data_IF_065292369456
#
_entry.id   IF_065292369456
#
_cell.length_a   1.000
_cell.length_b   1.000
_cell.length_c   1.000
_cell.angle_alpha   90.00
_cell.angle_beta   90.00
_cell.angle_gamma   90.00
#
_symmetry.space_group_name_H-M   'P 1'
#
loop_
_entity.id
_entity.type
_entity.pdbx_description
1 polymer ?
#
# COMPACT_ATOMS: atom_id res chain seq x y z
N UNK A 1 -5.58 -3.57 0.89
CA UNK A 1 -6.29 -2.64 0.10
C UNK A 1 -7.38 -2.23 0.59
N UNK A 2 -8.70 -2.54 1.33
CA UNK A 2 -9.83 -2.24 1.94
C UNK A 2 -9.72 -1.42 3.03
N UNK A 3 -8.34 -1.68 4.34
CA UNK A 3 -8.06 -1.21 5.13
C UNK A 3 -7.27 0.14 4.97
N UNK A 4 -6.38 -0.04 3.92
CA UNK A 4 -6.11 1.47 3.42
C UNK A 4 -6.43 2.73 2.49
N UNK A 5 -8.08 1.59 2.12
CA UNK A 5 -9.10 2.99 0.99
C UNK A 5 -9.74 4.00 2.35
N UNK A 6 -10.15 3.10 3.95
CA UNK A 6 -11.01 3.49 4.66
C UNK A 6 -9.57 4.89 5.46
N UNK A 7 -8.23 4.38 6.07
CA UNK A 7 -7.62 4.70 6.50
C UNK A 7 -7.67 6.75 5.67
N UNK A 8 -7.60 6.67 4.17
CA UNK A 8 -6.92 7.64 3.63
C UNK A 8 -8.56 8.41 3.56
N UNK A 9 -9.82 7.35 3.26
CA UNK A 9 -11.01 8.56 3.24
C UNK A 9 -11.05 9.06 4.99
N UNK A 10 -10.99 8.17 5.45
CA UNK A 10 -11.13 9.48 7.17
C UNK A 10 -9.53 10.86 7.01
N UNK A 11 -8.28 10.29 6.42
CA UNK A 11 -7.91 11.34 6.71
C UNK A 11 -7.97 12.62 5.47
N UNK A 12 -8.61 11.95 4.14
CA UNK A 12 -9.29 13.07 3.70
C UNK A 12 -10.18 14.26 4.37
N UNK A 13 -10.95 13.56 4.87
CA UNK A 13 -12.30 14.27 6.01
C UNK A 13 -11.25 14.88 6.68
N UNK A 14 -10.75 14.64 7.30
CA UNK A 14 -9.48 16.11 8.53
C UNK A 14 -8.88 16.59 7.61
N UNK A 15 -8.83 16.42 6.55
CA UNK A 15 -7.87 17.32 5.54
C UNK A 15 -8.48 17.85 4.84
N UNK A 16 -10.13 18.02 4.76
CA UNK A 16 -10.99 18.43 4.42
C UNK A 16 -11.37 19.94 5.12
N UNK A 17 -11.30 19.71 6.91
CA UNK A 17 -11.79 20.08 7.74
C UNK A 17 -10.50 21.15 8.30
N UNK A 18 -9.21 21.07 7.97
CA UNK A 18 -8.35 21.64 7.87
C UNK A 18 -8.53 23.06 6.61
N UNK A 19 -8.28 22.26 4.91
CA UNK A 19 -8.59 23.08 4.31
C UNK A 19 -9.94 24.40 4.05
N UNK A 20 -10.93 23.74 5.10
CA UNK A 20 -11.89 24.87 5.30
C UNK A 20 -11.45 25.87 6.44
N UNK A 21 -11.10 25.77 7.33
CA UNK A 21 -10.38 26.23 8.15
C UNK A 21 -9.96 26.99 7.54
N UNK A 22 -8.89 26.78 6.57
CA UNK A 22 -7.57 27.56 6.04
C UNK A 22 -8.51 28.64 5.11
N UNK A 23 -9.10 28.21 4.71
CA UNK A 23 -9.57 29.36 3.79
C UNK A 23 -10.52 30.32 4.38
N UNK A 24 -10.89 29.67 5.70
CA UNK A 24 -11.41 30.84 6.48
C UNK A 24 -10.74 31.73 7.01
N UNK A 25 -10.10 31.44 7.70
CA UNK A 25 -8.39 32.12 8.08
C UNK A 25 -7.83 33.19 6.75
N UNK A 26 -7.83 32.66 5.69
CA UNK A 26 -7.50 33.17 4.95
C UNK A 26 -8.34 34.75 4.13
N UNK A 27 -9.67 34.05 3.93
CA UNK A 27 -10.92 35.28 4.37
C UNK A 27 -10.82 36.39 4.93
N UNK A 28 -10.36 36.07 6.41
CA UNK A 28 -10.37 36.40 7.48
C UNK A 28 -9.50 38.00 7.58
N UNK A 29 -7.91 37.39 6.54
CA UNK A 29 -6.79 38.22 6.43
C UNK A 29 -6.81 38.90 5.74
N UNK A 30 -7.79 38.51 4.40
CA UNK A 30 -7.75 39.72 3.54
C UNK A 30 -9.02 40.91 3.75
N UNK A 31 -9.74 39.91 4.49
CA UNK A 31 -10.25 41.87 5.10
C UNK A 31 -9.89 42.69 5.95
N UNK A 32 -8.83 41.85 6.78
CA UNK A 32 -8.33 42.99 8.22
C UNK A 32 -7.09 43.57 6.78
N UNK A 33 -6.71 43.15 6.04
CA UNK A 33 -5.67 43.34 5.03
C UNK A 33 -6.14 44.99 4.42
N UNK A 34 -7.80 44.89 3.79
CA UNK A 34 -8.14 45.45 3.09
C UNK A 34 -8.50 46.58 4.01
N UNK A 35 -9.19 46.45 5.40
CA UNK A 35 -9.03 47.60 6.13
C UNK A 35 -7.96 48.13 6.93
N UNK A 36 -6.60 47.75 6.59
CA UNK A 36 -5.41 48.01 6.98
C UNK A 36 -4.81 47.66 8.40
N UNK A 37 -4.98 46.76 9.07
CA UNK A 37 -5.17 46.73 10.05
C UNK A 37 -4.15 45.18 10.33
N UNK A 38 -3.99 43.97 8.94
CA UNK A 38 -3.15 43.66 8.86
C UNK A 38 -1.62 43.85 7.76
N UNK A 39 -0.78 43.30 7.82
CA UNK A 39 0.22 43.45 6.73
C UNK A 39 0.30 42.44 5.55
N UNK A 40 0.79 43.25 4.16
CA UNK A 40 1.05 41.85 3.34
C UNK A 40 1.81 41.19 3.57
N UNK A 41 3.24 41.45 4.27
CA UNK A 41 3.97 40.76 4.72
C UNK A 41 4.26 41.59 5.89
N UNK A 42 5.07 40.05 6.88
CA UNK A 42 5.42 40.60 7.95
C UNK A 42 6.89 40.31 7.74
N UNK A 43 7.73 41.23 8.58
CA UNK A 43 9.11 41.19 9.06
C UNK A 43 9.68 40.27 10.12
N UNK A 44 8.91 40.15 10.99
CA UNK A 44 8.79 39.12 11.74
C UNK A 44 8.24 38.46 12.11
N UNK A 45 9.00 37.07 12.17
CA UNK A 45 8.95 35.82 11.97
C UNK A 45 7.46 35.27 13.19
N UNK A 46 6.59 34.70 12.76
CA UNK A 46 5.28 34.30 13.44
C UNK A 46 4.40 35.15 13.66
N UNK A 47 4.25 36.49 12.87
CA UNK A 47 3.69 37.66 13.00
C UNK A 47 2.45 37.63 12.13
N UNK A 48 1.38 37.70 12.29
CA UNK A 48 0.33 37.42 11.05
C UNK A 48 0.10 38.28 10.25
N UNK A 49 0.11 38.19 8.49
CA UNK A 49 0.10 38.59 7.48
C UNK A 49 -0.51 37.73 6.57
N UNK A 50 -0.80 38.57 5.83
CA UNK A 50 -2.18 37.91 4.39
C UNK A 50 -0.92 36.48 3.74
N UNK A 51 -0.05 37.10 3.35
CA UNK A 51 1.08 36.20 2.58
C UNK A 51 0.93 34.37 3.27
N UNK A 52 1.15 35.05 4.77
CA UNK A 52 1.59 33.75 5.66
C UNK A 52 -0.12 32.92 5.27
N UNK A 53 -0.93 33.67 5.55
CA UNK A 53 -2.43 32.76 5.59
C UNK A 53 -2.27 32.25 4.37
N UNK A 54 -2.45 32.93 2.95
CA UNK A 54 -2.18 32.11 1.61
C UNK A 54 -1.22 31.54 1.02
N UNK A 55 -0.38 30.59 2.01
CA UNK A 55 0.32 29.92 1.95
C UNK A 55 0.00 28.37 3.16
N UNK A 56 -0.60 29.03 4.38
CA UNK A 56 -1.45 28.11 5.13
C UNK A 56 -2.67 27.35 3.89
N UNK A 57 -3.66 28.10 2.99
CA UNK A 57 -4.38 27.59 2.41
C UNK A 57 -4.25 27.02 1.34
N UNK A 58 -3.10 27.10 0.89
CA UNK A 58 -2.59 26.82 -0.74
C UNK A 58 -1.09 25.09 -0.12
N UNK A 59 -0.76 25.27 1.12
CA UNK A 59 -0.33 23.95 1.91
C UNK A 59 -1.82 22.80 2.65
N UNK A 60 -2.40 23.72 2.68
CA UNK A 60 -3.90 22.73 3.32
C UNK A 60 -4.82 21.90 1.97
N UNK A 61 -4.49 22.88 0.69
CA UNK A 61 -4.94 22.35 -0.49
C UNK A 61 -4.47 21.33 -0.85
N UNK A 62 -3.11 21.42 -0.91
CA UNK A 62 -2.23 20.68 -1.42
C UNK A 62 -1.98 18.99 -0.98
N UNK A 63 -2.02 19.19 0.39
CA UNK A 63 -2.02 17.85 1.03
C UNK A 63 -3.68 17.45 0.58
N UNK A 64 -4.79 17.64 1.12
CA UNK A 64 -5.93 17.46 0.83
C UNK A 64 -6.13 16.69 -0.70
N UNK A 65 -5.60 17.17 -1.89
CA UNK A 65 -6.01 16.98 -3.43
C UNK A 65 -4.78 15.49 -3.51
N UNK A 66 -3.61 16.06 -2.61
CA UNK A 66 -2.22 14.72 -2.53
C UNK A 66 -3.07 13.46 -2.34
N UNK A 67 -3.80 13.23 -1.10
CA UNK A 67 -4.40 11.98 -0.18
C UNK A 67 -5.35 11.75 -1.22
N UNK A 68 -6.13 12.26 -2.03
CA UNK A 68 -7.20 12.38 -3.04
C UNK A 68 -6.75 10.79 -4.30
N UNK A 69 -5.47 12.06 -4.60
CA UNK A 69 -4.45 11.20 -5.39
C UNK A 69 -4.32 9.62 -4.97
N UNK A 70 -3.35 9.96 -3.81
CA UNK A 70 -3.48 8.39 -3.02
C UNK A 70 -4.65 7.45 -2.94
N UNK A 71 -5.70 7.99 -2.79
CA UNK A 71 -7.10 7.37 -2.57
C UNK A 71 -7.66 6.25 -4.19
N UNK A 72 -7.60 7.68 -5.35
CA UNK A 72 -7.65 7.43 -6.68
C UNK A 72 -7.00 6.06 -6.78
N UNK A 73 -5.41 6.19 -6.40
CA UNK A 73 -4.52 4.98 -7.15
C UNK A 73 -4.87 3.90 -5.66
N UNK A 74 -5.39 3.94 -4.67
CA UNK A 74 -5.55 2.82 -4.44
C UNK A 74 -6.82 2.17 -4.59
N UNK A 75 -7.97 2.78 -4.83
CA UNK A 75 -8.65 2.35 -5.26
C UNK A 75 -9.07 2.16 -6.72
N UNK A 76 -8.35 2.11 -7.74
CA UNK A 76 -8.01 1.58 -9.06
C UNK A 76 -6.91 0.33 -8.88
N UNK A 77 -6.10 -0.08 -7.63
CA UNK A 77 -5.45 -0.98 -7.11
C UNK A 77 -6.73 -1.94 -7.40
N UNK A 78 -7.84 -1.50 -5.87
CA UNK A 78 -8.42 -2.33 -5.71
C UNK A 78 -9.15 -2.83 -6.67
N UNK A 79 -9.82 -2.19 -7.20
CA UNK A 79 -10.75 -2.60 -8.81
C UNK A 79 -10.43 -3.61 -9.25
N UNK A 80 -9.06 -3.29 -9.97
CA UNK A 80 -8.24 -3.97 -10.56
C UNK A 80 -7.88 -5.71 -10.06
N UNK A 81 -7.62 -5.48 -8.80
CA UNK A 81 -6.99 -6.50 -7.93
C UNK A 81 -8.14 -7.47 -7.73
N UNK A 82 -9.87 -7.26 -7.68
CA UNK A 82 -11.12 -7.92 -6.85
C UNK A 82 -11.80 -8.00 -8.11
N UNK A 83 -11.71 -7.49 -9.00
CA UNK A 83 -12.40 -7.24 -10.74
C UNK A 83 -13.95 -6.08 -9.67
N UNK A 84 -14.24 -6.08 -8.23
CA UNK A 84 -15.22 -5.12 -7.52
C UNK A 84 -15.17 -3.70 -7.11
N UNK A 85 -16.20 -3.24 -7.97
CA UNK A 85 -16.11 -1.38 -7.04
C UNK A 85 -16.19 -1.42 -5.96
N UNK A 86 -15.49 -0.69 -5.05
CA UNK A 86 -15.85 -0.51 -3.22
C UNK A 86 -17.55 0.02 -3.23
N UNK A 87 -17.85 0.72 -4.60
CA UNK A 87 -19.34 1.04 -4.04
C UNK A 87 -20.38 -0.23 -4.40
N UNK A 88 -20.42 -1.03 -3.56
CA UNK A 88 -22.11 -1.69 -3.16
C UNK A 88 -22.66 -0.27 -1.97
N UNK A 89 -23.70 0.37 -2.92
CA UNK A 89 -24.89 1.10 -1.71
C UNK A 89 -25.05 1.17 -0.64
N UNK A 90 -25.31 -0.34 0.02
CA UNK A 90 -25.22 -0.29 1.16
C UNK A 90 -24.34 -0.41 2.37
N UNK A 91 -22.98 -0.44 2.31
CA UNK A 91 -22.04 -0.54 3.38
C UNK A 91 -21.23 0.82 4.11
N UNK A 92 -22.10 1.21 5.05
CA UNK A 92 -22.12 2.68 5.77
C UNK A 92 -22.20 3.99 5.04
N UNK A 93 -22.93 4.71 5.34
CA UNK A 93 -23.62 5.94 5.40
C UNK A 93 -22.80 7.25 5.33
N UNK A 94 -23.33 7.73 3.56
CA UNK A 94 -23.49 9.14 3.63
C UNK A 94 -22.16 10.26 3.25
N UNK A 95 -21.79 9.75 1.41
CA UNK A 95 -20.69 10.84 1.19
C UNK A 95 -21.03 10.99 -0.26
N UNK A 96 -21.31 11.51 -0.94
CA UNK A 96 -21.47 12.08 -2.35
C UNK A 96 -20.39 11.04 -2.98
N UNK A 97 -20.54 10.33 -3.71
CA UNK A 97 -18.83 9.56 -4.67
C UNK A 97 -18.82 10.71 -5.45
N UNK A 98 -18.07 11.54 -5.47
CA UNK A 98 -17.44 12.45 -6.55
C UNK A 98 -16.26 11.15 -7.41
N UNK A 99 -16.94 11.30 -8.60
CA UNK A 99 -15.41 10.14 -9.49
C UNK A 99 -14.81 11.26 -9.86
N UNK A 100 -13.65 10.61 -9.84
CA UNK A 100 -12.08 11.28 -9.88
C UNK A 100 -11.55 10.87 -10.98
N UNK A 101 -11.16 11.60 -11.67
CA UNK A 101 -10.85 11.49 -12.57
C UNK A 101 -9.29 10.98 -12.85
N UNK A 102 -9.01 10.34 -13.53
CA UNK A 102 -7.74 9.16 -13.06
C UNK A 102 -6.75 9.33 -14.55
N UNK A 103 -7.42 10.36 -15.09
CA UNK A 103 -6.30 11.00 -16.20
C UNK A 103 -5.72 11.84 -15.53
N UNK A 104 -5.80 12.68 -14.42
CA UNK A 104 -4.55 13.30 -14.02
C UNK A 104 -4.04 13.36 -12.80
N UNK A 105 -3.80 11.97 -12.45
CA UNK A 105 -2.70 11.94 -11.68
C UNK A 105 -1.78 10.39 -12.06
N UNK A 106 -1.75 10.68 -14.12
CA UNK A 106 -0.80 9.83 -14.54
C UNK A 106 -0.72 8.64 -14.06
N UNK A 107 -1.89 8.00 -13.70
CA UNK A 107 -1.98 6.44 -12.73
C UNK A 107 -1.79 5.23 -14.57
N UNK A 108 -0.92 4.67 -14.78
CA UNK A 108 -0.88 3.30 -15.43
C UNK A 108 -1.60 2.81 -14.05
N UNK A 109 -2.51 1.70 -14.56
CA UNK A 109 -3.06 0.92 -14.06
C UNK A 109 -1.85 -0.52 -14.05
N UNK A 110 -1.44 -0.84 -13.17
CA UNK A 110 -0.27 -1.67 -13.07
C UNK A 110 -1.29 -3.37 -13.81
N UNK A 111 -1.07 -3.20 -15.34
CA UNK A 111 -1.26 -4.31 -16.36
C UNK A 111 -0.70 -5.30 -16.09
N UNK A 112 -0.60 -5.85 -14.86
CA UNK A 112 -0.05 -6.80 -14.45
C UNK A 112 0.03 -8.47 -14.45
N UNK A 113 0.65 -9.45 -14.47
CA UNK A 113 0.34 -10.61 -14.39
C UNK A 113 -0.43 -11.20 -12.92
N UNK A 114 -1.50 -11.46 -13.04
CA UNK A 114 -2.36 -11.92 -11.82
C UNK A 114 -1.49 -13.44 -11.82
N UNK A 115 -0.62 -13.60 -10.23
CA UNK A 115 -0.52 -14.60 -9.93
C UNK A 115 -1.25 -15.21 -8.22
N UNK A 116 -2.06 -16.42 -8.81
CA UNK A 116 -2.85 -17.11 -7.61
C UNK A 116 -2.66 -17.99 -7.10
N UNK A 117 -2.25 -18.17 -5.82
CA UNK A 117 -2.20 -19.27 -4.47
C UNK A 117 -3.74 -19.67 -3.96
N UNK A 118 -3.95 -20.38 -4.47
CA UNK A 118 -5.01 -20.86 -3.51
C UNK A 118 -4.77 -22.17 -1.97
N UNK A 119 -4.89 -21.92 -1.40
CA UNK A 119 -4.86 -22.34 0.17
C UNK A 119 -5.21 -24.10 0.06
N UNK A 120 -3.60 -24.92 0.36
CA UNK A 120 -4.18 -26.06 -0.36
C UNK A 120 -3.97 -26.72 -1.43
N UNK A 121 -3.85 -26.03 -2.05
CA UNK A 121 -4.08 -26.60 -3.61
C UNK A 121 -2.16 -27.16 -3.43
N UNK A 122 -1.89 -27.56 -4.77
CA UNK A 122 -0.63 -28.22 -5.14
C UNK A 122 -0.25 -27.50 -6.32
N UNK A 123 -1.03 -26.70 -6.43
CA UNK A 123 -0.46 -26.01 -8.15
C UNK A 123 -1.13 -24.04 -7.57
N UNK A 124 -0.33 -23.39 -8.81
CA UNK A 124 -0.60 -22.08 -8.60
C UNK A 124 -0.96 -21.58 -9.90
N UNK A 125 -1.82 -20.74 -10.35
CA UNK A 125 -2.06 -19.68 -11.42
C UNK A 125 -0.83 -18.77 -11.90
N UNK A 126 0.10 -18.52 -12.88
CA UNK A 126 0.76 -17.43 -13.03
C UNK A 126 0.06 -16.72 -14.69
N UNK A 127 -0.53 -16.19 -14.30
CA UNK A 127 -1.41 -15.32 -15.63
C UNK A 127 -2.12 -16.77 -16.38
N UNK A 128 -1.68 -17.09 -17.30
CA UNK A 128 -3.03 -18.29 -17.96
C UNK A 128 -1.85 -19.83 -17.70
N UNK A 129 -0.28 -19.30 -17.19
CA UNK A 129 0.23 -20.93 -17.04
C UNK A 129 -0.40 -21.04 -15.11
N UNK A 130 -0.65 -22.42 -15.33
CA UNK A 130 -0.31 -23.47 -14.46
C UNK A 130 0.66 -24.00 -13.86
N UNK A 131 0.92 -23.51 -12.65
CA UNK A 131 2.34 -24.46 -12.10
C UNK A 131 2.13 -25.18 -10.73
N UNK A 132 2.57 -26.39 -10.74
CA UNK A 132 2.94 -27.11 -9.59
C UNK A 132 3.70 -26.65 -8.72
N UNK A 133 3.42 -26.49 -7.38
CA UNK A 133 4.03 -26.56 -5.48
C UNK A 133 4.69 -27.45 -5.57
N UNK A 134 5.99 -27.47 -4.73
CA UNK A 134 6.64 -28.55 -4.18
C UNK A 134 5.71 -28.72 -3.11
N UNK A 135 5.22 -28.02 -2.32
CA UNK A 135 4.53 -27.56 -0.69
C UNK A 135 3.31 -26.94 -1.06
N UNK A 136 2.13 -27.76 -0.94
CA UNK A 136 0.95 -26.36 -0.82
C UNK A 136 1.20 -25.03 0.47
N UNK A 137 0.29 -24.13 -0.23
CA UNK A 137 0.03 -22.58 0.69
C UNK A 137 -0.41 -23.31 1.92
N UNK A 138 -0.05 -22.71 2.94
CA UNK A 138 -1.37 -22.50 3.85
C UNK A 138 -1.63 -21.60 4.51
N UNK A 139 -2.47 -20.95 5.87
CA UNK A 139 -2.39 -20.56 6.54
C UNK A 139 -2.23 -20.63 7.89
N UNK A 140 -0.88 -19.86 8.59
CA UNK A 140 -0.80 -19.61 10.13
C UNK A 140 -0.32 -18.89 10.58
N UNK A 141 -1.32 -18.15 11.62
CA UNK A 141 -1.58 -17.22 12.77
C UNK A 141 -2.13 -16.11 11.73
N UNK A 142 -2.81 -16.06 11.02
CA UNK A 142 -3.81 -15.53 10.19
C UNK A 142 -2.57 -14.84 9.13
N UNK A 143 -1.33 -15.33 8.95
CA UNK A 143 -0.40 -15.25 7.56
C UNK A 143 -0.53 -16.45 6.70
N UNK A 144 -0.46 -15.93 5.18
CA UNK A 144 -0.49 -16.96 4.61
C UNK A 144 1.24 -17.80 3.97
N UNK A 145 1.51 -18.58 4.21
CA UNK A 145 3.02 -18.93 3.74
C UNK A 145 3.11 -19.91 2.40
N UNK A 146 3.99 -19.29 2.19
CA UNK A 146 3.92 -19.71 0.70
C UNK A 146 5.69 -20.50 0.43
N UNK A 147 5.86 -21.68 -0.43
CA UNK A 147 7.21 -22.31 -0.50
C UNK A 147 7.70 -21.15 -1.43
N UNK A 148 9.20 -21.16 -1.11
CA UNK A 148 9.86 -19.96 -0.94
C UNK A 148 10.44 -19.66 -2.89
N UNK A 149 10.20 -21.28 -3.86
CA UNK A 149 10.77 -21.50 -4.77
C UNK A 149 9.65 -20.25 -5.53
N UNK A 150 7.72 -20.91 -5.40
CA UNK A 150 6.82 -20.46 -6.12
C UNK A 150 6.57 -18.66 -5.87
N UNK A 151 7.31 -18.52 -4.32
CA UNK A 151 7.34 -17.41 -4.04
C UNK A 151 8.46 -16.45 -5.25
N UNK A 152 9.91 -16.65 -4.97
CA UNK A 152 10.21 -16.15 -5.92
C UNK A 152 10.03 -16.09 -7.26
N UNK A 153 10.06 -17.47 -7.68
CA UNK A 153 9.53 -17.02 -9.30
C UNK A 153 8.26 -16.33 -9.52
N UNK A 154 7.18 -16.16 -9.00
CA UNK A 154 6.96 -15.45 -8.83
C UNK A 154 6.90 -13.81 -9.11
N UNK A 155 7.21 -13.23 -8.30
CA UNK A 155 8.12 -12.12 -8.21
C UNK A 155 9.31 -12.13 -8.92
N UNK A 156 9.74 -12.98 -10.12
CA UNK A 156 10.40 -12.78 -10.97
C UNK A 156 12.02 -12.45 -9.61
N UNK A 157 12.16 -13.37 -9.07
CA UNK A 157 13.66 -12.92 -7.60
C UNK A 157 14.10 -14.39 -8.27
N UNK A 158 15.59 -14.39 -7.92
CA UNK A 158 16.46 -15.41 -7.81
C UNK A 158 16.14 -15.81 -6.14
N UNK A 159 16.34 -16.89 -5.87
CA UNK A 159 16.51 -17.80 -4.73
C UNK A 159 17.76 -18.48 -4.19
N UNK A 160 18.10 -18.11 -3.05
CA UNK A 160 19.76 -18.92 -2.42
C UNK A 160 19.00 -19.20 -0.82
N UNK A 161 19.64 -20.60 -0.84
CA UNK A 161 19.51 -20.66 0.90
C UNK A 161 21.12 -21.40 1.38
N UNK A 162 21.60 -20.75 2.35
CA UNK A 162 22.34 -21.22 3.25
C UNK A 162 21.64 -21.99 4.38
N UNK A 163 22.62 -23.39 4.43
CA UNK A 163 22.39 -24.06 5.30
C UNK A 163 22.72 -24.22 6.89
N UNK A 164 23.89 -23.09 6.66
CA UNK A 164 24.87 -23.24 7.97
C UNK A 164 23.67 -22.07 8.73
N UNK A 165 23.47 -21.19 8.00
CA UNK A 165 22.62 -19.75 9.06
C UNK A 165 21.55 -20.17 8.85
N UNK A 166 20.69 -21.26 8.12
CA UNK A 166 19.41 -21.20 8.01
C UNK A 166 18.55 -19.58 6.83
N UNK A 167 19.34 -19.35 6.45
CA UNK A 167 18.97 -18.16 5.69
C UNK A 167 18.74 -18.55 4.30
N UNK A 168 17.40 -18.13 4.20
CA UNK A 168 17.01 -17.63 2.66
C UNK A 168 17.20 -15.98 2.38
N UNK A 169 17.70 -16.22 0.89
CA UNK A 169 18.00 -14.84 0.27
C UNK A 169 16.98 -14.71 -1.07
N UNK A 170 16.35 -13.45 -1.53
CA UNK A 170 15.92 -13.97 -2.66
C UNK A 170 16.16 -12.55 -3.24
N UNK A 171 16.72 -12.25 -3.95
CA UNK A 171 17.50 -11.29 -4.92
C UNK A 171 16.74 -10.68 -6.49
N UNK A 172 16.43 -10.08 -6.84
CA UNK A 172 15.65 -9.03 -7.83
C UNK A 172 15.88 -8.00 -8.42
N UNK A 173 17.00 -7.89 -9.50
CA UNK A 173 17.76 -6.76 -9.79
C UNK A 173 18.76 -6.46 -8.40
N UNK A 174 18.50 -5.13 -7.79
CA UNK A 174 19.18 -4.52 -6.89
C UNK A 174 18.43 -5.08 -5.65
N UNK A 175 17.16 -5.09 -5.76
CA UNK A 175 16.72 -5.10 -4.26
C UNK A 175 17.10 -6.72 -3.99
N UNK A 176 17.13 -6.92 -2.31
CA UNK A 176 17.48 -8.10 -1.75
C UNK A 176 16.99 -8.44 -0.39
N UNK A 177 16.13 -9.25 -0.43
CA UNK A 177 15.35 -9.70 0.80
C UNK A 177 16.33 -10.96 1.82
N UNK A 178 16.23 -11.20 2.73
CA UNK A 178 16.96 -11.97 3.62
C UNK A 178 16.28 -12.17 5.04
N UNK A 179 15.82 -13.76 5.09
CA UNK A 179 15.31 -14.19 5.80
C UNK A 179 15.59 -15.68 6.46
N UNK A 180 15.86 -15.40 8.03
CA UNK A 180 16.54 -16.85 8.62
C UNK A 180 15.59 -17.37 9.17
N UNK A 181 14.99 -18.82 9.13
CA UNK A 181 14.09 -19.96 9.79
C UNK A 181 14.34 -19.32 11.44
N UNK A 182 13.04 -19.02 11.39
CA UNK A 182 12.43 -19.06 13.15
C UNK A 182 12.73 -17.44 14.07
N UNK A 183 13.16 -16.16 13.11
CA UNK A 183 14.05 -14.85 13.39
C UNK A 183 12.31 -14.74 13.08
N UNK A 184 12.29 -13.53 13.47
CA UNK A 184 11.23 -12.75 13.24
C UNK A 184 11.50 -10.99 12.99
N UNK A 185 12.68 -11.23 12.60
CA UNK A 185 13.21 -10.04 11.71
C UNK A 185 13.54 -10.50 10.13
N UNK A 186 12.73 -9.71 9.34
CA UNK A 186 13.55 -9.54 7.89
C UNK A 186 14.30 -8.73 7.63
N UNK A 187 15.28 -8.66 6.67
CA UNK A 187 16.43 -7.34 6.23
C UNK A 187 16.31 -7.56 4.66
N UNK A 188 15.85 -6.39 4.40
CA UNK A 188 15.58 -5.76 2.96
C UNK A 188 16.63 -4.89 2.72
N UNK A 189 17.24 -4.98 1.90
CA UNK A 189 18.51 -4.12 1.39
C UNK A 189 18.96 -3.17 2.25
N UNK A 190 19.89 -4.67 3.59
CA UNK A 190 20.74 -4.15 4.16
C UNK A 190 20.17 -3.56 5.77
N UNK A 191 18.95 -3.64 5.59
CA UNK A 191 18.18 -2.71 6.81
C UNK A 191 17.33 -3.88 7.29
N UNK A 192 16.79 -4.00 8.84
CA UNK A 192 16.12 -5.21 9.41
C UNK A 192 14.87 -4.10 9.68
N UNK A 193 13.97 -4.77 9.58
CA UNK A 193 12.59 -4.42 9.67
C UNK A 193 11.82 -5.69 10.60
N UNK A 194 10.83 -5.42 12.09
CA UNK A 194 10.11 -6.35 12.75
C UNK A 194 8.93 -7.36 11.82
N UNK A 195 8.81 -8.38 11.96
CA UNK A 195 7.70 -9.03 11.41
C UNK A 195 6.75 -9.99 12.32
N UNK A 196 5.51 -10.15 12.27
CA UNK A 196 4.72 -10.92 13.35
C UNK A 196 4.75 -12.34 12.96
N UNK A 197 4.78 -12.97 12.26
CA UNK A 197 5.42 -14.46 12.10
C UNK A 197 6.67 -14.77 11.19
N UNK A 198 8.18 -15.79 11.71
CA UNK A 198 8.79 -16.11 11.19
C UNK A 198 8.66 -17.13 10.01
N UNK A 199 9.26 -16.87 9.37
CA UNK A 199 9.72 -17.99 8.18
C UNK A 199 10.16 -19.60 9.10
N UNK A 200 9.66 -20.78 8.32
CA UNK A 200 9.45 -21.67 8.97
C UNK A 200 10.24 -22.82 7.58
N UNK A 201 10.13 -24.02 8.17
CA UNK A 201 10.22 -25.12 7.35
C UNK A 201 9.43 -26.37 7.86
N UNK A 202 8.72 -26.84 6.69
CA UNK A 202 7.39 -27.78 6.79
C UNK A 202 7.33 -28.59 5.90
N UNK A 203 7.36 -29.97 6.51
CA UNK A 203 7.93 -30.98 5.35
C UNK A 203 9.06 -30.85 4.67
N UNK A 204 9.81 -30.49 5.05
CA UNK A 204 11.47 -30.33 4.92
C UNK A 204 11.84 -29.21 3.50
N UNK A 205 10.28 -28.19 3.41
CA UNK A 205 10.06 -27.08 2.20
C UNK A 205 10.60 -25.98 3.32
N UNK A 206 11.26 -24.62 2.83
CA UNK A 206 11.23 -23.36 3.81
C UNK A 206 9.64 -22.35 3.21
N UNK A 207 9.18 -22.03 4.00
CA UNK A 207 8.34 -21.57 3.75
C UNK A 207 8.07 -19.80 4.26
N UNK A 208 7.91 -19.12 3.64
CA UNK A 208 7.70 -17.67 4.35
C UNK A 208 6.38 -16.93 3.89
N UNK A 209 6.45 -16.28 4.99
CA UNK A 209 5.32 -15.47 4.98
C UNK A 209 5.12 -14.55 4.09
N UNK A 210 4.11 -14.56 2.31
CA UNK A 210 3.71 -13.97 1.61
C UNK A 210 4.03 -12.67 1.58
N UNK A 211 3.28 -11.91 1.76
CA UNK A 211 3.19 -10.25 2.57
C UNK A 211 4.26 -9.65 2.80
N UNK A 212 5.51 -10.26 4.07
CA UNK A 212 6.54 -9.74 4.16
C UNK A 212 7.34 -9.71 2.71
N UNK A 213 7.19 -11.01 1.78
CA UNK A 213 7.91 -11.25 1.07
C UNK A 213 7.75 -9.94 -0.24
N UNK A 214 6.47 -9.82 -0.46
CA UNK A 214 6.16 -9.13 -1.64
C UNK A 214 6.05 -7.94 -1.14
N UNK A 215 5.51 -7.53 -0.02
CA UNK A 215 5.69 -5.36 0.43
C UNK A 215 7.54 -5.47 0.41
N UNK A 216 7.92 -6.63 0.80
CA UNK A 216 9.94 -6.00 0.78
C UNK A 216 10.42 -6.21 -1.08
N UNK A 217 9.81 -6.22 -2.39
CA UNK A 217 9.89 -6.10 -3.72
C UNK A 217 9.00 -5.43 -3.91
N UNK A 218 8.03 -4.84 -3.34
CA UNK A 218 7.07 -3.41 -3.79
C UNK A 218 6.00 -3.81 -4.76
N UNK A 219 6.14 -5.25 -4.81
CA UNK A 219 4.42 -5.73 -5.18
C UNK A 219 3.32 -5.52 -4.56
N UNK A 220 2.02 -5.67 -5.09
CA UNK A 220 1.08 -5.59 -4.59
C UNK A 220 0.44 -7.29 -4.16
N UNK A 221 0.17 -7.47 -2.97
CA UNK A 221 -0.80 -8.53 -2.55
C UNK A 221 -1.75 -8.55 -1.97
N UNK A 222 -2.94 -9.40 -2.39
CA UNK A 222 -4.05 -9.39 -1.51
C UNK A 222 -4.60 -10.67 -1.24
N UNK A 223 -5.30 -10.74 -0.85
CA UNK A 223 -6.45 -12.00 -0.29
C UNK A 223 -7.93 -11.62 -0.65
N UNK A 224 -7.97 -12.76 -1.26
CA UNK A 224 -9.47 -13.28 -1.76
C UNK A 224 -10.12 -14.45 -0.90
N UNK A 225 -10.82 -13.65 0.08
CA UNK A 225 -11.60 -14.57 0.81
C UNK A 225 -12.45 -16.00 0.20
N UNK A 226 -13.26 -15.65 -0.66
CA UNK A 226 -14.53 -16.41 -1.63
C UNK A 226 -13.69 -17.38 -2.00
N UNK A 227 -12.71 -17.41 -2.60
CA UNK A 227 -11.48 -18.17 -3.25
C UNK A 227 -10.27 -18.96 -2.13
N UNK A 228 -10.39 -18.44 -1.25
CA UNK A 228 -9.08 -19.06 -0.84
C UNK A 228 -7.85 -18.20 -1.30
N UNK A 229 -8.05 -17.63 -1.57
CA UNK A 229 -6.40 -17.15 -2.56
C UNK A 229 -5.56 -16.18 -1.95
N UNK A 230 -4.72 -16.28 -2.29
CA UNK A 230 -3.17 -14.94 -2.51
C UNK A 230 -3.46 -14.53 -3.68
N UNK A 231 -3.74 -13.52 -4.19
CA UNK A 231 -3.13 -12.69 -5.21
C UNK A 231 -1.88 -11.89 -5.33
N UNK A 232 -1.42 -11.98 -5.82
CA UNK A 232 0.06 -11.33 -6.44
C UNK A 232 0.07 -10.43 -7.50
N UNK A 233 -0.26 -9.41 -7.65
CA UNK A 233 0.02 -8.82 -8.83
C UNK A 233 1.89 -8.07 -9.16
N UNK A 234 2.03 -8.45 -10.27
CA UNK A 234 3.47 -7.99 -11.24
C UNK A 234 3.29 -7.37 -12.36
#
# INVERSE_FOLDING_TARGET
LYYGIDALERQIQVAKEAYNLAQDKLRMAEIKYRVGTLPLVSITPGQEDLMSARVEAEKAKAELENLRADLAKLKADFYYVTGRTVYESADWSTGSGSSIDLTAVNYKPQTGKRICFTVGASTYMNGDDVITLDSPAYIKNGRTYLPVRALGESLGAAVSWDEKTRTVTLTRGEDRVEMVIGDYNIKVNGSYTTMEVAPEIVNGRTMLPARYVVDAFGALISWDERNQEVVIFR
#
